data_IF_679921155655
#
_entry.id   IF_679921155655
#
_cell.length_a   1.000
_cell.length_b   1.000
_cell.length_c   1.000
_cell.angle_alpha   90.00
_cell.angle_beta   90.00
_cell.angle_gamma   90.00
#
_symmetry.space_group_name_H-M   'P 1'
#
loop_
_entity.id
_entity.type
_entity.pdbx_description
1 polymer ?
#
# COMPACT_ATOMS: atom_id res chain seq x y z
N UNK A 1 -0.91 4.52 -5.66
CA UNK A 1 -0.40 6.27 -6.48
C UNK A 1 -0.75 6.88 -5.45
N UNK A 2 0.51 8.15 -6.26
CA UNK A 2 0.94 9.60 -5.65
C UNK A 2 0.61 11.08 -6.54
N UNK A 3 0.08 11.70 -6.05
CA UNK A 3 -0.55 12.74 -6.82
C UNK A 3 0.36 14.10 -6.19
N UNK A 4 0.97 14.60 -7.06
CA UNK A 4 1.59 16.07 -6.31
C UNK A 4 0.57 17.12 -5.75
N UNK A 5 0.55 18.04 -5.08
CA UNK A 5 -0.52 18.95 -4.41
C UNK A 5 -0.27 20.19 -5.62
N UNK A 6 -1.45 20.99 -5.01
CA UNK A 6 -1.47 22.02 -6.39
C UNK A 6 -2.40 22.29 -7.13
N UNK A 7 -2.83 20.67 -7.39
CA UNK A 7 -4.10 20.53 -8.82
C UNK A 7 -5.30 21.26 -8.66
N UNK A 8 -5.87 21.45 -9.71
CA UNK A 8 -7.13 22.46 -9.99
C UNK A 8 -7.60 21.83 -11.55
N UNK A 9 -8.70 21.42 -11.36
CA UNK A 9 -9.63 20.60 -12.28
C UNK A 9 -9.15 19.09 -12.14
N UNK A 10 -9.22 18.58 -13.84
CA UNK A 10 -8.62 17.23 -14.04
C UNK A 10 -7.13 17.30 -13.74
N UNK A 11 -6.39 16.85 -13.08
CA UNK A 11 -5.24 16.94 -12.50
C UNK A 11 -4.37 15.32 -13.06
N UNK A 12 -5.45 14.47 -14.31
CA UNK A 12 -4.39 13.08 -14.20
C UNK A 12 -3.36 13.12 -15.24
N UNK A 13 -3.51 14.22 -15.97
CA UNK A 13 -2.23 14.09 -16.99
C UNK A 13 -1.48 15.05 -16.16
N UNK A 14 -1.32 15.87 -15.05
CA UNK A 14 -0.62 16.97 -14.64
C UNK A 14 0.59 16.81 -13.31
N UNK A 15 -0.44 16.00 -12.68
CA UNK A 15 -0.05 15.93 -11.44
C UNK A 15 0.51 14.57 -10.77
N UNK A 16 0.15 13.50 -11.37
CA UNK A 16 0.19 11.72 -11.32
C UNK A 16 1.65 11.78 -10.98
N UNK A 17 2.20 11.45 -9.46
CA UNK A 17 3.71 11.35 -9.67
C UNK A 17 4.18 9.95 -9.68
N UNK A 18 3.19 9.21 -9.77
CA UNK A 18 3.43 7.73 -10.35
C UNK A 18 1.96 6.91 -9.94
N UNK A 19 1.71 6.04 -10.33
CA UNK A 19 0.70 5.22 -10.24
C UNK A 19 1.37 3.57 -10.14
N UNK A 20 0.75 2.44 -9.40
CA UNK A 20 1.34 1.24 -9.17
C UNK A 20 -0.24 0.21 -9.32
N UNK A 21 -0.25 -0.41 -10.37
CA UNK A 21 -1.88 -1.12 -10.75
C UNK A 21 -1.54 -2.81 -10.37
N UNK A 22 -0.31 -3.21 -9.67
CA UNK A 22 -0.28 -4.53 -9.65
C UNK A 22 -0.77 -4.95 -8.11
N UNK A 23 -1.63 -5.86 -7.84
CA UNK A 23 -1.80 -6.45 -6.09
C UNK A 23 -2.68 -5.42 -5.48
N UNK A 24 -3.32 -5.02 -6.21
CA UNK A 24 -4.33 -3.85 -5.40
C UNK A 24 -4.77 -4.14 -4.24
N UNK A 25 -4.82 -3.84 -3.38
CA UNK A 25 -5.76 -4.36 -1.89
C UNK A 25 -7.54 -3.96 -2.09
N UNK A 26 -8.57 -4.62 -2.20
CA UNK A 26 -10.01 -4.45 -1.97
C UNK A 26 -10.73 -3.39 -1.31
N UNK A 27 -9.82 -3.35 0.17
CA UNK A 27 -10.38 -2.74 0.89
C UNK A 27 -9.66 -1.85 1.97
N UNK A 28 -8.23 -2.79 1.85
CA UNK A 28 -7.61 -2.52 2.79
C UNK A 28 -6.65 -1.26 2.31
N UNK A 29 -6.09 0.37 3.02
CA UNK A 29 -5.75 1.18 2.67
C UNK A 29 -4.08 1.26 2.47
N UNK A 30 -3.66 1.73 1.86
CA UNK A 30 -2.23 1.81 2.05
C UNK A 30 -1.95 2.87 2.94
N UNK A 31 -0.53 1.99 3.62
CA UNK A 31 0.41 2.99 4.52
C UNK A 31 1.53 3.11 4.30
N UNK A 32 1.56 4.84 4.77
CA UNK A 32 2.59 5.12 4.25
C UNK A 32 3.54 5.22 5.58
N UNK A 33 4.80 4.59 5.41
CA UNK A 33 5.74 4.70 6.63
C UNK A 33 7.08 4.47 6.09
N UNK A 34 7.97 5.08 6.59
CA UNK A 34 9.91 5.23 6.78
C UNK A 34 10.07 5.20 4.89
N UNK A 35 9.45 6.02 4.58
CA UNK A 35 9.66 6.57 2.78
C UNK A 35 9.48 5.44 2.24
N UNK A 36 8.37 4.39 2.22
CA UNK A 36 7.56 2.96 2.32
C UNK A 36 6.16 3.42 2.57
N UNK A 37 5.77 2.80 1.16
CA UNK A 37 3.95 2.75 0.97
C UNK A 37 3.83 0.84 0.89
N UNK A 38 3.11 0.80 2.07
CA UNK A 38 2.62 -0.78 2.45
C UNK A 38 1.46 -1.09 1.70
N UNK A 39 0.75 -2.25 1.18
CA UNK A 39 -0.22 -2.47 0.81
C UNK A 39 -0.12 -3.83 0.93
N UNK A 40 -1.78 -4.43 1.38
CA UNK A 40 -1.85 -5.88 1.55
C UNK A 40 -3.32 -5.71 0.88
N UNK A 41 -2.69 -7.17 -0.43
CA UNK A 41 -3.98 -7.76 -0.80
C UNK A 41 -4.66 -8.85 0.21
N UNK A 42 -5.67 -9.69 -0.43
CA UNK A 42 -6.23 -10.72 0.34
C UNK A 42 -5.46 -12.18 -0.65
N UNK A 43 -5.56 -12.54 0.09
CA UNK A 43 -4.41 -13.78 0.12
C UNK A 43 -3.16 -13.73 0.86
N UNK A 44 -3.17 -13.15 1.09
CA UNK A 44 -1.44 -12.10 2.55
C UNK A 44 -0.41 -11.32 1.69
N UNK A 45 -1.12 -10.73 0.19
CA UNK A 45 0.49 -10.32 -0.37
C UNK A 45 0.61 -8.58 0.49
N UNK A 46 1.31 -9.18 0.50
CA UNK A 46 2.01 -7.61 1.02
C UNK A 46 2.72 -7.32 -0.04
N UNK A 47 2.82 -5.90 -0.54
CA UNK A 47 3.65 -5.10 -1.40
C UNK A 47 4.23 -4.17 -0.74
N UNK A 48 5.87 -3.42 -0.94
CA UNK A 48 6.24 -2.52 -0.52
C UNK A 48 6.51 -1.87 -1.75
N UNK A 49 6.64 -0.32 -2.13
CA UNK A 49 6.89 0.66 -2.88
C UNK A 49 7.87 1.66 -2.35
N UNK A 50 8.70 1.68 -2.79
CA UNK A 50 9.85 3.16 -2.71
C UNK A 50 8.16 4.48 -2.60
N UNK A 51 8.09 5.53 -1.91
CA UNK A 51 7.05 6.43 -2.25
C UNK A 51 7.10 7.13 -2.40
N UNK A 52 8.71 7.76 -3.09
CA UNK A 52 8.98 8.75 -4.17
C UNK A 52 8.48 8.20 -5.61
N UNK A 53 9.33 7.21 -6.08
CA UNK A 53 8.87 6.77 -7.29
C UNK A 53 8.11 5.44 -7.64
N UNK A 54 7.26 4.80 -6.94
CA UNK A 54 6.65 3.96 -6.45
C UNK A 54 6.95 2.36 -7.18
N UNK A 55 8.08 2.82 -7.64
CA UNK A 55 9.07 1.18 -7.74
C UNK A 55 8.52 0.17 -6.70
N UNK A 56 8.21 -0.89 -6.63
CA UNK A 56 8.53 -2.00 -6.07
C UNK A 56 9.77 -2.32 -5.39
N UNK A 57 9.84 -2.10 -4.11
CA UNK A 57 11.06 -2.95 -2.94
C UNK A 57 10.73 -4.15 -3.33
N UNK A 58 9.78 -4.71 -2.67
CA UNK A 58 9.34 -6.15 -2.10
C UNK A 58 8.12 -6.65 -2.06
N UNK A 59 8.12 -7.35 -3.11
CA UNK A 59 6.16 -8.16 -2.85
C UNK A 59 6.85 -9.74 -1.93
N UNK A 60 5.64 -9.88 -1.18
CA UNK A 60 5.66 -11.16 0.17
C UNK A 60 4.75 -11.44 0.43
N UNK A 61 4.44 -13.12 0.61
CA UNK A 61 3.19 -13.68 1.12
C UNK A 61 3.45 -13.71 2.74
N UNK A 62 2.51 -13.04 3.38
CA UNK A 62 2.94 -13.41 4.85
C UNK A 62 1.65 -14.49 5.34
N UNK A 63 2.21 -14.95 6.43
CA UNK A 63 1.47 -15.92 7.05
C UNK A 63 0.02 -16.10 7.04
N UNK A 64 -0.86 -14.88 7.26
CA UNK A 64 -1.91 -14.69 7.59
C UNK A 64 -2.27 -14.47 6.33
N UNK A 65 -3.04 -15.63 5.25
CA UNK A 65 -3.17 -16.27 3.79
C UNK A 65 -4.82 -15.74 4.03
N UNK A 66 -5.72 -14.85 4.66
CA UNK A 66 -7.09 -14.88 4.92
C UNK A 66 -7.31 -13.38 3.96
N UNK A 67 -8.56 -12.87 4.17
CA UNK A 67 -8.82 -11.73 3.54
C UNK A 67 -8.42 -10.58 4.29
N UNK A 68 -7.98 -9.95 4.00
CA UNK A 68 -7.92 -8.31 4.32
C UNK A 68 -8.47 -7.38 4.05
N UNK A 69 -8.98 -6.85 5.65
CA UNK A 69 -10.06 -5.52 4.71
C UNK A 69 -9.35 -4.38 5.93
N UNK A 70 -8.96 -4.82 6.66
CA UNK A 70 -8.01 -4.25 7.85
C UNK A 70 -6.35 -3.24 7.01
N UNK A 71 -6.76 -2.30 7.33
CA UNK A 71 -5.49 -1.68 7.14
C UNK A 71 -3.92 -1.55 7.92
N UNK A 72 -2.79 -1.80 6.98
CA UNK A 72 -1.66 -1.74 7.49
C UNK A 72 -1.45 -0.89 9.14
N UNK A 73 -0.96 -1.28 9.87
CA UNK A 73 -0.50 -0.31 10.33
C UNK A 73 0.69 -0.16 11.05
N UNK A 74 1.50 0.62 11.39
CA UNK A 74 3.01 0.91 12.12
C UNK A 74 2.72 1.52 13.62
N UNK A 75 3.62 1.13 14.30
CA UNK A 75 4.58 1.30 15.48
C UNK A 75 5.40 0.57 15.74
N UNK A 76 6.11 0.92 16.58
CA UNK A 76 7.73 0.97 17.30
C UNK A 76 8.58 0.06 16.56
N UNK A 77 8.79 1.05 15.12
CA UNK A 77 9.79 0.55 14.13
C UNK A 77 8.99 -0.43 13.19
N UNK A 78 8.00 -1.47 13.39
CA UNK A 78 7.29 -2.09 12.55
C UNK A 78 6.10 -1.65 12.09
N UNK A 79 5.77 -2.76 10.98
CA UNK A 79 4.16 -2.67 10.50
C UNK A 79 3.65 -4.14 10.56
N UNK A 80 2.24 -3.67 11.41
CA UNK A 80 1.74 -4.93 11.58
C UNK A 80 0.54 -5.15 10.51
N UNK A 81 -0.01 -6.70 10.18
CA UNK A 81 -0.79 -6.62 9.19
C UNK A 81 -1.78 -7.47 10.09
N UNK A 82 -3.22 -7.71 9.90
CA UNK A 82 -4.10 -8.10 10.81
C UNK A 82 -5.46 -9.00 9.47
N UNK A 83 -5.68 -10.24 9.33
CA UNK A 83 -6.40 -10.79 8.13
C UNK A 83 -7.97 -10.41 8.94
N UNK A 84 -9.16 -10.97 8.43
CA UNK A 84 -10.20 -11.16 8.59
C UNK A 84 -10.86 -12.29 10.07
N UNK A 85 -9.49 -13.43 10.39
CA UNK A 85 -9.72 -14.14 10.80
C UNK A 85 -8.66 -13.63 12.18
N UNK A 86 -8.30 -12.53 12.56
CA UNK A 86 -7.57 -12.07 13.64
C UNK A 86 -6.03 -12.67 13.73
N UNK A 87 -5.52 -13.14 12.32
CA UNK A 87 -4.12 -13.68 11.73
C UNK A 87 -3.04 -12.13 11.47
#
# INVERSE_FOLDING_TARGET
MAIKPGASGDATKTHVAWEYRRHIPFCASPLFFNNTVFTVKDGGILTSLDARSGKPLQTKRVAGAGNYYSSPVAGDGKVYLLDQKGV
#
